data_IF_411092237444
#
_entry.id   IF_411092237444
#
_cell.length_a   1.000
_cell.length_b   1.000
_cell.length_c   1.000
_cell.angle_alpha   90.00
_cell.angle_beta   90.00
_cell.angle_gamma   90.00
#
_symmetry.space_group_name_H-M   'P 1'
#
loop_
_entity.id
_entity.type
_entity.pdbx_description
1 polymer ?
#
# COMPACT_ATOMS: atom_id res chain seq x y z
N UNK A 1 -3.17 20.18 48.04
CA UNK A 1 -3.07 19.41 46.48
C UNK A 1 -3.07 17.83 46.26
N UNK A 2 -4.24 17.58 46.14
CA UNK A 2 -5.33 17.82 45.16
C UNK A 2 -5.40 16.58 44.19
N UNK A 3 -6.15 15.25 44.79
CA UNK A 3 -6.12 14.19 43.95
C UNK A 3 -6.85 14.73 42.93
N UNK A 4 -7.82 15.79 42.41
CA UNK A 4 -8.65 15.66 41.38
C UNK A 4 -7.53 16.57 40.27
N UNK A 5 -6.07 17.34 40.50
CA UNK A 5 -5.63 17.60 39.76
C UNK A 5 -4.35 16.76 39.22
N UNK A 6 -4.29 15.85 39.81
CA UNK A 6 -3.19 14.69 39.18
C UNK A 6 -4.23 13.53 38.42
N UNK A 7 -5.61 13.51 38.51
CA UNK A 7 -6.30 12.95 37.68
C UNK A 7 -6.76 13.58 36.57
N UNK A 8 -6.97 14.98 36.43
CA UNK A 8 -7.10 15.48 35.13
C UNK A 8 -5.72 15.68 34.27
N UNK A 9 -4.46 15.83 35.11
CA UNK A 9 -3.42 15.75 34.37
C UNK A 9 -3.05 14.37 33.45
N UNK A 10 -3.56 13.23 34.03
CA UNK A 10 -2.96 12.09 33.58
C UNK A 10 -4.12 11.78 33.01
N UNK A 11 -5.36 11.90 32.72
CA UNK A 11 -6.22 11.95 31.46
C UNK A 11 -6.15 13.08 30.31
N UNK A 12 -5.40 13.93 30.31
CA UNK A 12 -4.94 14.41 29.51
C UNK A 12 -3.95 14.47 29.12
N UNK A 13 -3.04 13.72 29.61
CA UNK A 13 -1.72 13.25 29.36
C UNK A 13 -2.13 11.93 28.47
N UNK A 14 -3.11 10.98 28.78
CA UNK A 14 -3.82 10.19 28.19
C UNK A 14 -3.89 10.16 26.72
N UNK A 15 -4.75 11.12 26.55
CA UNK A 15 -5.55 11.61 25.25
C UNK A 15 -4.61 12.11 24.27
N UNK A 16 -3.73 12.68 24.96
CA UNK A 16 -2.38 13.78 24.55
C UNK A 16 -1.70 12.50 23.67
N UNK A 17 -0.72 11.66 24.61
CA UNK A 17 -0.35 10.36 23.69
C UNK A 17 -1.29 9.35 22.83
N UNK A 18 -2.59 9.85 23.16
CA UNK A 18 -3.29 8.63 22.18
C UNK A 18 -3.75 9.34 20.28
N UNK A 19 -3.56 10.97 20.78
CA UNK A 19 -3.50 11.65 19.58
C UNK A 19 -2.55 11.73 18.64
N UNK A 20 -0.59 11.80 19.70
CA UNK A 20 0.08 11.34 18.90
C UNK A 20 0.24 10.31 18.46
N UNK A 21 0.01 9.12 18.87
CA UNK A 21 -0.13 7.67 18.16
C UNK A 21 -1.13 7.58 17.29
N UNK A 22 -2.32 8.35 16.85
CA UNK A 22 -3.23 8.59 15.75
C UNK A 22 -2.31 9.36 14.82
N UNK A 23 -1.77 10.24 14.95
CA UNK A 23 -1.05 10.95 14.41
C UNK A 23 0.80 10.24 13.96
N UNK A 24 0.77 9.12 13.84
CA UNK A 24 1.55 8.59 13.27
C UNK A 24 1.61 7.59 12.95
N UNK A 25 0.41 6.86 13.21
CA UNK A 25 -0.89 5.76 11.81
C UNK A 25 -1.06 6.68 10.62
N UNK A 26 -1.57 7.60 11.14
CA UNK A 26 -1.96 8.42 9.69
C UNK A 26 -0.46 8.63 8.74
N UNK A 27 -0.07 9.30 9.26
CA UNK A 27 1.58 9.45 8.91
C UNK A 27 1.88 8.19 8.09
N UNK A 28 2.04 6.89 9.18
CA UNK A 28 2.10 5.48 8.40
C UNK A 28 1.15 5.01 7.04
N UNK A 29 0.14 5.82 7.06
CA UNK A 29 -0.94 5.24 6.12
C UNK A 29 -0.91 6.30 5.02
N UNK A 30 -0.05 7.53 5.03
CA UNK A 30 0.27 8.45 3.47
C UNK A 30 1.27 7.44 3.09
N UNK A 31 2.45 7.45 4.21
CA UNK A 31 3.36 6.56 3.63
C UNK A 31 3.31 5.07 2.73
N UNK A 32 2.76 4.79 3.04
CA UNK A 32 1.80 3.41 2.46
C UNK A 32 1.30 3.49 1.31
N UNK A 33 0.53 5.21 1.37
CA UNK A 33 -0.24 5.49 0.14
C UNK A 33 1.17 5.71 -1.38
N UNK A 34 1.58 6.66 -0.75
CA UNK A 34 2.60 6.86 -1.84
C UNK A 34 3.57 5.96 -1.67
N UNK A 35 3.82 5.09 -1.48
CA UNK A 35 4.79 3.57 -1.94
C UNK A 35 3.63 2.97 -2.86
N UNK A 36 2.06 2.78 -2.37
CA UNK A 36 1.29 2.20 -3.29
C UNK A 36 1.35 3.01 -5.08
N UNK A 37 1.44 4.49 -4.52
CA UNK A 37 1.66 5.20 -6.47
C UNK A 37 3.04 4.81 -6.86
N UNK A 38 4.37 5.01 -5.92
CA UNK A 38 5.45 4.90 -6.52
C UNK A 38 5.46 3.39 -7.12
N UNK A 39 5.47 2.40 -6.19
CA UNK A 39 4.93 0.74 -6.89
C UNK A 39 4.09 0.47 -8.31
N UNK A 40 3.44 1.55 -8.27
CA UNK A 40 1.80 1.52 -9.50
C UNK A 40 3.07 2.39 -10.99
N UNK A 41 3.90 3.34 -10.68
CA UNK A 41 4.98 4.22 -11.28
C UNK A 41 5.94 3.16 -11.64
N UNK A 42 6.51 2.60 -10.62
CA UNK A 42 7.64 0.85 -11.36
C UNK A 42 7.23 -0.30 -11.81
N UNK A 43 5.93 -0.25 -11.79
CA UNK A 43 5.03 -1.45 -12.79
C UNK A 43 5.18 -1.17 -14.18
N UNK A 44 4.55 0.30 -14.19
CA UNK A 44 4.27 1.57 -15.47
C UNK A 44 5.28 1.04 -16.31
N UNK A 45 6.78 1.39 -15.64
CA UNK A 45 8.15 1.77 -16.27
C UNK A 45 8.46 0.04 -17.09
N UNK A 46 8.19 -1.06 -15.85
CA UNK A 46 8.86 -2.45 -15.68
C UNK A 46 7.68 -2.86 -17.49
N UNK A 47 6.71 -2.22 -17.34
CA UNK A 47 6.14 -2.59 -18.81
C UNK A 47 6.55 -1.79 -19.79
N UNK A 48 6.79 -0.70 -19.92
CA UNK A 48 7.45 -0.26 -20.81
C UNK A 48 8.62 -0.32 -21.36
N UNK A 49 9.67 -1.11 -20.45
CA UNK A 49 10.74 -1.09 -20.50
C UNK A 49 10.77 -2.80 -21.31
N UNK A 50 9.89 -3.50 -20.88
CA UNK A 50 9.33 -4.86 -21.42
C UNK A 50 9.15 -4.83 -22.85
N UNK A 51 7.99 -3.85 -23.63
CA UNK A 51 7.25 -3.51 -24.67
C UNK A 51 8.80 -2.91 -25.36
N UNK A 52 9.50 -2.28 -24.95
CA UNK A 52 10.75 -1.26 -25.81
C UNK A 52 11.34 -2.91 -26.62
N UNK A 53 11.70 -3.51 -24.90
CA UNK A 53 12.70 -5.01 -25.32
C UNK A 53 11.84 -6.25 -26.40
N UNK A 54 10.32 -6.03 -26.34
CA UNK A 54 9.51 -6.83 -27.45
C UNK A 54 10.04 -6.31 -28.66
N UNK A 55 10.05 -4.82 -28.87
CA UNK A 55 9.61 -4.11 -30.27
C UNK A 55 11.27 -4.26 -30.76
N UNK A 56 12.72 -4.12 -29.94
CA UNK A 56 13.54 -4.55 -30.46
C UNK A 56 13.91 -5.45 -30.54
N UNK A 57 13.48 -6.84 -29.96
CA UNK A 57 13.56 -8.59 -30.82
C UNK A 57 12.89 -8.15 -32.09
N UNK A 58 11.90 -7.86 -32.16
CA UNK A 58 10.92 -7.68 -33.55
C UNK A 58 11.64 -7.11 -34.68
N UNK A 59 12.31 -5.87 -34.44
CA UNK A 59 12.83 -5.26 -35.25
C UNK A 59 14.00 -5.90 -35.58
N UNK A 60 14.94 -6.54 -35.01
CA UNK A 60 16.27 -7.33 -34.71
C UNK A 60 15.34 -8.19 -36.09
N UNK A 61 14.51 -9.42 -35.88
CA UNK A 61 14.00 -10.72 -36.36
C UNK A 61 13.39 -9.74 -37.77
N UNK A 62 13.08 -8.67 -37.71
CA UNK A 62 12.42 -8.23 -39.05
C UNK A 62 14.05 -7.86 -40.17
N UNK A 63 14.97 -6.96 -39.26
CA UNK A 63 16.09 -6.97 -40.83
C UNK A 63 16.76 -7.40 -40.57
N UNK A 64 16.90 -9.38 -39.58
CA UNK A 64 17.75 -10.28 -40.22
C UNK A 64 17.27 -11.26 -41.39
N UNK A 65 15.74 -10.57 -41.61
CA UNK A 65 14.54 -11.26 -42.88
C UNK A 65 15.27 -10.62 -43.88
N UNK A 66 15.01 -9.43 -43.61
CA UNK A 66 15.64 -8.32 -45.26
C UNK A 66 16.85 -8.35 -45.86
N UNK A 67 17.97 -8.85 -45.12
CA UNK A 67 18.71 -9.03 -45.19
C UNK A 67 19.59 -10.38 -46.01
N UNK A 68 18.57 -11.50 -45.49
CA UNK A 68 19.00 -12.75 -46.28
C UNK A 68 18.77 -12.70 -47.43
N UNK A 69 17.81 -11.73 -48.25
CA UNK A 69 17.60 -11.66 -49.30
C UNK A 69 16.19 -12.83 -49.77
N UNK A 70 15.52 -12.75 -48.61
CA UNK A 70 14.44 -14.02 -48.89
C UNK A 70 13.00 -13.32 -48.54
N UNK A 71 13.06 -12.54 -49.67
CA UNK A 71 11.57 -11.95 -50.45
C UNK A 71 11.34 -13.36 -50.86
N UNK A 72 11.12 -14.37 -50.10
CA UNK A 72 9.62 -15.96 -49.92
C UNK A 72 9.71 -15.37 -48.84
N UNK A 73 7.95 -15.40 -48.92
CA UNK A 73 7.33 -15.41 -47.80
C UNK A 73 7.31 -16.10 -46.60
N UNK A 74 6.85 -15.23 -45.26
CA UNK A 74 6.08 -16.77 -44.44
C UNK A 74 6.22 -17.70 -44.01
N UNK A 75 8.23 -18.71 -44.18
CA UNK A 75 8.82 -19.61 -43.48
C UNK A 75 7.91 -19.35 -42.42
N UNK A 76 7.09 -20.78 -41.75
CA UNK A 76 6.79 -20.59 -40.65
C UNK A 76 7.13 -20.56 -39.54
N UNK A 77 8.54 -21.11 -39.55
CA UNK A 77 9.24 -20.50 -38.70
C UNK A 77 9.56 -19.45 -37.99
N UNK A 78 9.70 -18.41 -38.81
CA UNK A 78 9.81 -17.00 -38.55
C UNK A 78 8.22 -16.48 -37.84
N UNK A 79 7.42 -16.91 -38.52
CA UNK A 79 5.91 -16.16 -37.96
C UNK A 79 5.94 -16.94 -36.47
N UNK A 80 6.46 -18.56 -36.40
CA UNK A 80 5.77 -18.80 -35.47
C UNK A 80 6.60 -18.33 -33.79
N UNK A 81 7.79 -17.89 -34.50
CA UNK A 81 9.09 -17.10 -33.23
C UNK A 81 8.28 -15.88 -33.08
N UNK A 82 8.02 -15.17 -33.86
CA UNK A 82 7.29 -13.47 -33.82
C UNK A 82 5.96 -14.27 -32.62
N UNK A 83 5.12 -15.06 -33.10
CA UNK A 83 4.09 -15.18 -32.77
C UNK A 83 3.92 -15.51 -30.90
N UNK A 84 5.09 -16.68 -30.90
CA UNK A 84 5.90 -17.38 -29.36
C UNK A 84 6.38 -15.73 -28.82
N UNK A 85 7.21 -14.79 -29.34
CA UNK A 85 7.59 -14.08 -28.50
C UNK A 85 6.66 -13.29 -27.79
N UNK A 86 5.38 -12.55 -29.03
CA UNK A 86 4.63 -12.05 -28.02
C UNK A 86 3.87 -12.67 -27.35
N UNK A 87 3.48 -13.98 -27.08
CA UNK A 87 2.61 -14.52 -26.09
C UNK A 87 3.95 -14.79 -24.92
N UNK A 88 5.48 -14.66 -24.90
CA UNK A 88 5.94 -14.60 -23.91
C UNK A 88 5.90 -13.22 -22.96
N UNK A 89 6.07 -12.19 -23.81
CA UNK A 89 5.53 -11.03 -23.91
C UNK A 89 4.67 -10.28 -22.65
N UNK A 90 3.51 -11.15 -23.75
CA UNK A 90 2.09 -10.51 -22.75
C UNK A 90 2.07 -11.68 -21.64
N UNK A 91 2.25 -12.85 -21.62
CA UNK A 91 2.70 -13.34 -20.30
C UNK A 91 3.36 -12.59 -18.80
N UNK A 92 4.66 -12.33 -19.44
CA UNK A 92 5.35 -11.28 -18.80
C UNK A 92 5.14 -9.92 -18.18
N UNK A 93 4.10 -9.09 -19.31
CA UNK A 93 3.47 -7.80 -19.14
C UNK A 93 2.59 -8.53 -18.14
N UNK A 94 1.57 -9.39 -18.39
CA UNK A 94 0.97 -9.67 -17.16
C UNK A 94 1.45 -10.02 -15.81
N UNK A 95 2.06 -10.73 -15.57
CA UNK A 95 2.77 -11.64 -14.47
C UNK A 95 3.45 -9.69 -13.92
N UNK A 96 3.80 -8.95 -14.32
CA UNK A 96 4.43 -7.35 -14.18
C UNK A 96 3.10 -6.65 -13.44
N UNK A 97 1.89 -7.07 -14.41
CA UNK A 97 0.87 -6.15 -13.55
C UNK A 97 0.66 -6.90 -12.51
N UNK A 98 0.61 -8.32 -12.72
CA UNK A 98 -0.47 -8.84 -11.53
C UNK A 98 0.62 -8.79 -10.29
N UNK A 99 2.13 -8.41 -9.92
CA UNK A 99 3.09 -8.33 -9.09
C UNK A 99 2.79 -6.51 -8.84
N UNK A 100 2.22 -5.93 -9.37
CA UNK A 100 2.52 -4.30 -9.37
C UNK A 100 0.75 -4.22 -8.72
N UNK A 101 -0.05 -4.51 -8.83
CA UNK A 101 -1.35 -4.91 -8.37
C UNK A 101 -1.45 -5.17 -7.15
N UNK A 102 -0.37 -6.15 -6.50
CA UNK A 102 -0.36 -7.02 -5.68
C UNK A 102 0.33 -6.14 -4.62
N UNK A 103 1.90 -5.57 -5.05
CA UNK A 103 2.49 -4.56 -3.82
C UNK A 103 1.38 -3.69 -4.21
N UNK A 104 0.57 -2.67 -4.75
CA UNK A 104 -0.20 -1.91 -4.47
C UNK A 104 -1.28 -2.00 -3.38
N UNK A 105 -1.75 -3.09 -3.19
CA UNK A 105 -3.02 -3.67 -2.84
C UNK A 105 -2.29 -3.77 -1.54
N UNK A 106 -1.02 -4.44 -1.25
CA UNK A 106 -0.70 -4.61 0.19
C UNK A 106 -0.42 -3.90 1.05
N UNK A 107 -0.05 -1.99 0.25
CA UNK A 107 0.11 -1.11 1.13
C UNK A 107 -0.94 -0.33 1.06
N UNK A 108 -2.13 -0.50 0.61
CA UNK A 108 -3.34 -0.21 0.41
C UNK A 108 -3.87 -0.45 1.37
N UNK A 109 -3.89 -2.05 1.84
CA UNK A 109 -4.09 -2.75 3.28
C UNK A 109 -3.08 -2.62 4.52
N UNK A 110 -2.16 -2.09 4.20
CA UNK A 110 -1.45 -1.76 5.38
C UNK A 110 -1.64 -0.35 5.78
N UNK A 111 -2.50 0.86 5.07
CA UNK A 111 -2.77 1.93 5.45
C UNK A 111 -3.76 2.21 5.69
N UNK A 112 -5.00 0.96 5.24
CA UNK A 112 -6.07 1.11 5.93
C UNK A 112 -5.85 0.50 7.42
N UNK A 113 -5.04 -0.65 7.18
CA UNK A 113 -4.58 -1.36 9.13
C UNK A 113 -4.08 0.24 9.77
N UNK A 114 -3.28 0.91 9.45
CA UNK A 114 -2.81 2.16 10.14
C UNK A 114 -4.19 2.75 10.97
N UNK A 115 -4.87 3.40 9.74
CA UNK A 115 -5.87 4.01 9.91
C UNK A 115 -7.02 3.35 11.07
N UNK A 116 -7.22 2.31 10.82
CA UNK A 116 -8.20 1.11 11.86
C UNK A 116 -7.60 1.41 13.32
N UNK A 117 -6.21 1.23 13.33
CA UNK A 117 -5.08 1.14 14.49
C UNK A 117 -5.21 2.52 15.00
N UNK A 118 -4.89 3.62 14.36
CA UNK A 118 -5.22 5.34 14.60
C UNK A 118 -6.37 5.20 15.34
N UNK A 119 -7.73 5.10 15.21
CA UNK A 119 -8.63 5.05 15.45
C UNK A 119 -9.37 4.39 16.61
N UNK A 120 -8.64 3.10 16.71
CA UNK A 120 -8.75 2.06 17.75
C UNK A 120 -7.83 2.64 19.24
N UNK A 121 -6.44 3.23 19.04
CA UNK A 121 -6.19 4.31 19.84
C UNK A 121 -6.79 5.17 20.61
N UNK A 122 -7.40 6.08 19.74
CA UNK A 122 -8.18 7.00 20.18
C UNK A 122 -9.36 6.40 21.22
N UNK A 123 -9.96 5.64 20.81
CA UNK A 123 -11.17 4.87 20.96
C UNK A 123 -10.85 4.57 22.64
N UNK A 124 -9.60 3.65 22.83
CA UNK A 124 -8.98 2.97 24.14
C UNK A 124 -8.71 4.50 25.01
N UNK A 125 -8.01 4.93 24.07
CA UNK A 125 -7.50 6.26 25.40
C UNK A 125 -9.04 7.07 25.79
N UNK A 126 -9.72 7.43 24.98
CA UNK A 126 -10.94 7.65 25.57
C UNK A 126 -11.91 6.62 26.55
N UNK A 127 -11.65 5.38 26.64
CA UNK A 127 -12.30 4.82 27.19
C UNK A 127 -11.48 4.32 28.47
N UNK A 128 -10.25 4.32 28.63
CA UNK A 128 -9.57 4.13 29.66
C UNK A 128 -9.24 5.55 30.29
N UNK A 129 -9.22 6.62 29.91
CA UNK A 129 -10.03 8.33 30.35
C UNK A 129 -11.41 8.27 31.20
N UNK A 130 -11.87 7.19 30.37
CA UNK A 130 -13.88 7.25 30.93
C UNK A 130 -13.60 6.89 32.30
N UNK A 131 -12.79 5.47 32.34
CA UNK A 131 -13.18 4.44 33.59
C UNK A 131 -12.52 4.56 34.79
N UNK A 132 -11.33 5.83 34.73
CA UNK A 132 -10.35 6.42 35.35
C UNK A 132 -11.33 7.56 36.15
N UNK A 133 -12.21 8.34 35.23
CA UNK A 133 -13.14 9.15 36.06
C UNK A 133 -14.23 8.88 36.43
N UNK A 134 -14.63 7.65 36.02
CA UNK A 134 -15.81 6.97 36.81
C UNK A 134 -15.44 6.54 38.17
N UNK A 135 -14.03 5.81 37.96
CA UNK A 135 -13.15 5.54 39.73
C UNK A 135 -13.43 6.76 40.69
N UNK A 136 -12.76 7.92 40.03
CA UNK A 136 -12.73 9.39 40.77
C UNK A 136 -14.15 9.46 41.15
N UNK A 137 -15.27 9.34 40.45
CA UNK A 137 -16.52 9.82 40.93
C UNK A 137 -16.98 8.63 42.26
N UNK A 138 -16.43 7.45 41.73
CA UNK A 138 -16.79 6.67 43.42
C UNK A 138 -16.44 6.79 44.31
N UNK A 139 -14.57 6.71 43.93
CA UNK A 139 -13.96 7.18 45.47
C UNK A 139 -14.03 8.02 46.21
N UNK A 140 -14.80 9.45 45.14
CA UNK A 140 -15.48 10.73 46.38
C UNK A 140 -16.29 10.35 46.80
N UNK A 141 -17.03 9.43 46.86
CA UNK A 141 -18.66 9.03 47.45
C UNK A 141 -19.74 9.74 46.56
N UNK A 142 -20.22 10.21 45.34
CA UNK A 142 -20.87 10.87 44.79
C UNK A 142 -21.86 9.78 43.93
N UNK A 143 -21.80 8.67 44.05
CA UNK A 143 -22.55 7.39 43.98
C UNK A 143 -23.85 7.56 44.98
N UNK A 144 -24.76 8.55 44.49
CA UNK A 144 -25.94 8.03 44.86
C UNK A 144 -26.68 6.81 44.24
N UNK A 145 -27.06 6.05 45.66
CA UNK A 145 -28.37 4.94 45.06
C UNK A 145 -29.78 5.54 44.72
N UNK A 146 -29.88 6.02 43.39
CA UNK A 146 -31.56 6.11 42.95
C UNK A 146 -31.46 6.08 41.54
#
# INVERSE_FOLDING_TARGET
MGQGAMLAFSVGSTLMSAKMQKDAYEMEAQQNEENAELAKIEMEQQENARRDQLLNVLSSLSSDEGSRGLAIGSGGTAQALRSSEKRMADADLSSIRLMGLSKRRQFQLGAKQSQIAGRGSILSGATSAGTTYRRYKINKGDWKIT
#
